data_IF_970950076140
#
_entry.id   IF_970950076140
#
_cell.length_a   1.000
_cell.length_b   1.000
_cell.length_c   1.000
_cell.angle_alpha   90.00
_cell.angle_beta   90.00
_cell.angle_gamma   90.00
#
_symmetry.space_group_name_H-M   'P 1'
#
loop_
_entity.id
_entity.type
_entity.pdbx_description
1 polymer ?
#
# COMPACT_ATOMS: atom_id res chain seq x y z
N UNK A 1 -0.58 8.53 -29.22
CA UNK A 1 0.08 8.37 -27.49
C UNK A 1 -0.69 7.46 -27.04
N UNK A 2 -0.17 6.55 -26.27
CA UNK A 2 -0.71 5.50 -25.35
C UNK A 2 -0.39 5.62 -24.06
N UNK A 3 -0.89 6.43 -23.18
CA UNK A 3 -0.94 6.50 -21.45
C UNK A 3 -0.95 5.17 -21.62
N UNK A 4 -0.04 4.43 -21.29
CA UNK A 4 -0.36 3.39 -20.21
C UNK A 4 0.32 3.58 -18.91
N UNK A 5 -1.34 4.26 -18.43
CA UNK A 5 -1.52 4.62 -16.74
C UNK A 5 -1.46 3.50 -16.33
N UNK A 6 -0.06 2.85 -15.98
CA UNK A 6 -0.51 1.68 -14.67
C UNK A 6 -0.69 2.50 -13.79
N UNK A 7 -1.65 2.41 -13.15
CA UNK A 7 -2.77 2.91 -12.00
C UNK A 7 -2.08 2.56 -10.81
N UNK A 8 -1.14 2.68 -10.11
CA UNK A 8 -0.25 2.03 -8.96
C UNK A 8 -1.50 2.35 -7.94
N UNK A 9 -2.01 1.50 -7.46
CA UNK A 9 -3.24 1.53 -6.33
C UNK A 9 -2.20 1.15 -4.90
N UNK A 10 -2.33 2.58 -3.65
CA UNK A 10 -1.82 1.95 -2.63
C UNK A 10 -3.37 1.70 -1.37
N UNK A 11 -3.18 0.64 -1.03
CA UNK A 11 -4.24 0.18 -0.18
C UNK A 11 -2.97 0.27 1.42
N UNK A 12 -3.82 0.99 1.77
CA UNK A 12 -3.41 1.83 2.95
C UNK A 12 -4.17 1.21 4.69
N UNK A 13 -4.70 0.30 4.36
CA UNK A 13 -5.93 0.02 5.22
C UNK A 13 -5.42 -1.04 5.99
N UNK A 14 -5.60 0.35 7.60
CA UNK A 14 -4.43 -0.81 8.68
C UNK A 14 -5.81 -1.69 8.79
N UNK A 15 -5.29 -2.98 9.34
CA UNK A 15 -6.15 -4.44 10.14
C UNK A 15 -6.51 -4.01 11.00
N UNK A 16 -7.35 -3.90 12.20
CA UNK A 16 -7.01 -3.92 13.24
C UNK A 16 -7.58 -5.44 13.94
N UNK A 17 -6.58 -5.75 15.13
CA UNK A 17 -6.09 -7.06 15.36
C UNK A 17 -6.30 -7.00 17.14
N UNK A 18 -7.10 -7.65 17.61
CA UNK A 18 -6.70 -7.34 19.30
C UNK A 18 -6.62 -6.61 19.78
N UNK A 19 -7.54 -5.27 19.49
CA UNK A 19 -6.94 -4.18 20.22
C UNK A 19 -6.26 -2.96 19.55
N UNK A 20 -5.19 -3.42 18.90
CA UNK A 20 -4.26 -3.30 18.07
C UNK A 20 -4.62 -2.52 16.72
N UNK A 21 -3.59 -2.00 16.05
CA UNK A 21 -3.95 -1.61 14.89
C UNK A 21 -2.55 -1.38 13.81
N UNK A 22 -2.73 -3.27 13.14
CA UNK A 22 -1.70 -3.37 12.47
C UNK A 22 -1.42 -2.76 10.99
N UNK A 23 -0.28 -1.63 10.90
CA UNK A 23 -0.22 -1.23 9.85
C UNK A 23 0.44 -2.02 9.02
N UNK A 24 -1.01 -2.07 7.27
CA UNK A 24 -0.75 -2.98 6.16
C UNK A 24 -0.43 -2.22 4.98
N UNK A 25 0.10 -2.14 4.46
CA UNK A 25 0.43 -1.20 2.90
C UNK A 25 -0.12 -2.74 1.60
N UNK A 26 -0.72 -2.47 1.29
CA UNK A 26 -0.96 -3.54 -0.22
C UNK A 26 -0.65 -2.57 -1.25
N UNK A 27 0.16 -2.98 -1.97
CA UNK A 27 0.53 -2.22 -3.61
C UNK A 27 0.31 -2.86 -5.02
N UNK A 28 -1.21 -2.76 -5.22
CA UNK A 28 -1.68 -3.23 -6.45
C UNK A 28 -1.45 -2.44 -7.27
N UNK A 29 -1.23 -2.88 -8.63
CA UNK A 29 -1.82 -2.02 -9.74
C UNK A 29 -2.73 -2.07 -10.84
N UNK A 30 -3.59 -1.60 -11.63
CA UNK A 30 -4.68 -1.85 -12.43
C UNK A 30 -4.21 -1.38 -13.63
N UNK A 31 -4.01 -2.59 -14.50
CA UNK A 31 -3.72 -2.46 -15.78
C UNK A 31 -5.18 -1.78 -16.47
N UNK A 32 -4.62 -0.81 -17.81
CA UNK A 32 -5.98 -0.06 -18.37
C UNK A 32 -7.10 -0.90 -19.39
N UNK A 33 -6.44 -2.31 -19.03
CA UNK A 33 -7.45 -3.64 -19.44
C UNK A 33 -8.30 -3.87 -18.26
N UNK A 34 -8.86 -3.31 -17.40
CA UNK A 34 -9.07 -3.71 -15.75
C UNK A 34 -8.82 -4.34 -14.89
N UNK A 35 -7.58 -5.32 -15.06
CA UNK A 35 -7.13 -6.80 -14.56
C UNK A 35 -5.85 -5.79 -13.47
N UNK A 36 -6.49 -5.87 -12.46
CA UNK A 36 -6.16 -5.68 -11.32
C UNK A 36 -4.71 -6.71 -11.08
N UNK A 37 -3.75 -6.07 -10.90
CA UNK A 37 -2.43 -7.79 -9.63
C UNK A 37 -1.84 -6.94 -8.54
N UNK A 38 -2.08 -7.84 -7.49
CA UNK A 38 -1.20 -7.50 -6.50
C UNK A 38 0.35 -7.17 -7.39
N UNK A 39 0.70 -6.24 -7.08
CA UNK A 39 2.33 -6.13 -6.95
C UNK A 39 3.16 -7.00 -6.01
N UNK A 40 2.92 -6.05 -4.68
CA UNK A 40 3.94 -6.09 -3.57
C UNK A 40 2.67 -5.89 -2.69
N UNK A 41 2.56 -6.99 -1.79
CA UNK A 41 1.67 -6.58 -0.17
C UNK A 41 2.96 -6.66 1.09
N UNK A 42 3.17 -5.76 1.34
CA UNK A 42 4.06 -5.30 3.10
C UNK A 42 3.91 -6.74 3.95
N UNK A 43 2.25 -7.14 3.80
CA UNK A 43 1.69 -7.93 5.01
C UNK A 43 1.71 -6.71 6.29
N UNK A 44 2.05 -7.56 7.17
CA UNK A 44 2.38 -6.84 8.45
C UNK A 44 3.28 -6.25 9.17
N UNK A 45 3.48 -4.52 8.57
CA UNK A 45 4.83 -4.06 9.00
C UNK A 45 4.85 -3.34 10.24
N UNK A 46 3.78 -3.56 11.25
CA UNK A 46 3.63 -3.08 12.68
C UNK A 46 2.57 -2.60 13.08
N UNK A 47 2.20 -3.31 14.76
CA UNK A 47 1.19 -3.22 15.34
C UNK A 47 1.31 -1.53 15.84
N UNK A 48 0.48 -0.77 15.67
CA UNK A 48 0.19 0.32 16.40
C UNK A 48 -0.95 0.56 17.52
N UNK A 49 -0.89 1.61 18.71
CA UNK A 49 -2.11 1.65 19.28
C UNK A 49 -3.27 3.01 18.80
N UNK A 50 -2.42 3.56 17.37
CA UNK A 50 -3.28 4.55 17.11
C UNK A 50 -3.12 4.60 15.42
N UNK A 51 -4.27 4.25 14.98
CA UNK A 51 -4.93 4.17 13.66
C UNK A 51 -4.04 5.27 12.88
N UNK A 52 -3.86 6.68 13.38
CA UNK A 52 -3.41 7.28 12.65
C UNK A 52 -1.75 7.06 12.21
N UNK A 53 -0.92 6.69 13.22
CA UNK A 53 0.53 6.07 13.00
C UNK A 53 0.36 4.64 12.01
N UNK A 54 -0.72 3.59 12.66
CA UNK A 54 -0.51 2.49 11.14
C UNK A 54 -0.85 3.56 9.88
N UNK A 55 -1.57 3.81 9.71
CA UNK A 55 -1.53 4.71 8.28
C UNK A 55 -1.07 5.04 7.68
N UNK A 56 0.20 6.45 8.52
CA UNK A 56 1.42 6.90 8.64
C UNK A 56 2.34 6.45 7.80
N UNK A 57 2.66 4.94 8.53
CA UNK A 57 3.50 4.40 8.15
C UNK A 57 3.18 3.28 7.02
N UNK A 58 2.05 3.16 6.96
CA UNK A 58 2.02 2.50 5.89
C UNK A 58 1.78 3.17 4.11
N UNK A 59 1.54 4.16 4.58
CA UNK A 59 1.63 4.99 3.53
C UNK A 59 3.25 5.65 3.43
N UNK A 60 4.26 5.97 4.40
CA UNK A 60 5.17 6.47 3.90
C UNK A 60 6.40 4.84 3.60
N UNK A 61 5.97 3.84 3.86
CA UNK A 61 6.28 2.68 3.26
C UNK A 61 6.13 2.63 1.84
N UNK A 62 4.78 2.93 1.61
CA UNK A 62 4.42 2.86 0.16
C UNK A 62 5.11 3.55 -0.77
N UNK A 63 5.28 5.06 -0.26
CA UNK A 63 6.30 6.30 -1.20
C UNK A 63 7.67 5.52 -1.06
N UNK A 64 7.94 5.37 -0.27
CA UNK A 64 9.72 4.62 0.00
C UNK A 64 9.56 3.54 -1.31
N UNK A 65 8.72 2.42 -1.36
CA UNK A 65 9.06 1.41 -2.53
C UNK A 65 8.73 1.93 -3.49
N UNK A 66 7.54 2.66 -3.86
CA UNK A 66 7.44 3.66 -5.24
C UNK A 66 8.64 4.50 -5.13
N UNK A 67 9.34 4.70 -4.72
CA UNK A 67 10.53 5.53 -4.97
C UNK A 67 11.81 4.64 -5.72
N UNK A 68 11.97 3.59 -4.26
CA UNK A 68 12.80 2.50 -5.19
C UNK A 68 12.78 2.02 -5.86
N UNK A 69 11.05 1.78 -6.86
CA UNK A 69 11.09 1.06 -8.19
C UNK A 69 10.86 1.99 -9.05
N UNK A 70 10.50 3.15 -9.15
CA UNK A 70 10.40 4.04 -10.67
C UNK A 70 11.34 5.44 -10.12
N UNK A 71 11.94 5.61 -9.35
CA UNK A 71 12.88 6.37 -9.23
C UNK A 71 14.30 6.19 -9.92
#
# INVERSE_FOLDING_TARGET
>A
MRFNSTLIAVDATPRRADGEYMAHARISSNRADGTSYEIHSSGDLAGFDAREDAIAHAKNWAQDWLEARFG
#
